data_IF_962962775734
#
_entry.id   IF_962962775734
#
_cell.length_a   1.000
_cell.length_b   1.000
_cell.length_c   1.000
_cell.angle_alpha   90.00
_cell.angle_beta   90.00
_cell.angle_gamma   90.00
#
_symmetry.space_group_name_H-M   'P 1'
#
loop_
_entity.id
_entity.type
_entity.pdbx_description
1 polymer ?
#
# COMPACT_ATOMS: atom_id res chain seq x y z
N UNK A 1 9.26 14.65 9.49
CA UNK A 1 8.13 13.29 8.84
C UNK A 1 7.98 13.98 7.28
N UNK A 2 7.91 13.04 6.29
CA UNK A 2 7.37 13.57 4.94
C UNK A 2 6.30 12.80 4.63
N UNK A 3 5.22 13.05 4.45
CA UNK A 3 4.07 12.02 3.66
C UNK A 3 3.74 12.88 2.76
N UNK A 4 3.62 11.51 1.39
CA UNK A 4 3.10 11.68 0.09
C UNK A 4 1.94 10.35 0.02
N UNK A 5 0.49 10.70 0.56
CA UNK A 5 0.02 9.90 -0.15
C UNK A 5 -1.47 10.53 -0.29
N UNK A 6 -1.78 9.39 -0.83
CA UNK A 6 -3.31 10.12 -1.55
C UNK A 6 -4.71 9.28 -0.95
N UNK A 7 -5.43 9.45 -0.17
CA UNK A 7 -6.57 8.75 0.33
C UNK A 7 -7.16 8.13 -0.54
N UNK A 8 -7.43 6.70 -0.59
CA UNK A 8 -8.52 5.58 -1.02
C UNK A 8 -9.60 5.57 -0.36
N UNK A 9 -10.70 6.16 -1.25
CA UNK A 9 -12.32 6.23 -0.42
C UNK A 9 -12.53 5.08 -0.91
N UNK A 10 -13.25 3.98 -0.12
CA UNK A 10 -14.21 2.97 -0.66
C UNK A 10 -15.08 3.16 0.47
N UNK A 11 -17.02 2.55 0.21
CA UNK A 11 -17.92 2.43 0.74
C UNK A 11 -18.00 0.98 1.06
N UNK A 12 -18.83 0.44 2.52
CA UNK A 12 -18.89 -0.67 2.82
C UNK A 12 -20.71 -0.49 3.25
N UNK A 13 -21.34 -1.46 2.91
CA UNK A 13 -23.22 -0.92 3.08
C UNK A 13 -23.76 -2.51 3.57
N UNK A 14 -24.51 -2.07 4.45
CA UNK A 14 -24.98 -2.86 5.78
C UNK A 14 -26.50 -2.86 5.64
N UNK A 15 -27.18 -3.67 5.63
CA UNK A 15 -28.74 -3.81 5.59
C UNK A 15 -29.41 -4.40 6.88
N UNK A 16 -29.43 -3.50 7.32
CA UNK A 16 -30.02 -3.64 9.00
C UNK A 16 -32.44 -3.96 8.93
N UNK A 17 -32.50 -4.88 9.83
CA UNK A 17 -34.00 -5.28 9.45
C UNK A 17 -34.33 -4.85 10.39
N UNK A 18 -35.55 -4.55 10.31
CA UNK A 18 -36.25 -3.72 12.03
C UNK A 18 -37.21 -4.90 11.70
N UNK A 19 -37.24 -5.93 13.26
CA UNK A 19 -37.89 -7.06 13.13
C UNK A 19 -39.21 -6.73 13.52
N UNK A 20 -39.65 -5.43 13.85
CA UNK A 20 -41.11 -5.01 14.30
C UNK A 20 -41.81 -4.25 13.01
N UNK A 21 -41.36 -3.91 11.86
CA UNK A 21 -41.88 -3.52 10.87
C UNK A 21 -40.72 -4.05 9.57
N UNK A 22 -41.12 -4.58 9.28
CA UNK A 22 -40.91 -5.24 7.48
C UNK A 22 -40.35 -4.27 6.96
N UNK A 23 -39.41 -3.14 7.24
CA UNK A 23 -38.85 -2.11 6.45
C UNK A 23 -37.22 -2.25 6.54
N UNK A 24 -36.25 -2.64 5.51
CA UNK A 24 -34.72 -2.61 5.39
C UNK A 24 -34.65 -1.11 5.50
N UNK A 25 -33.36 -1.37 6.28
CA UNK A 25 -32.47 0.16 5.80
C UNK A 25 -31.29 0.10 5.82
N UNK A 26 -30.44 0.55 4.59
CA UNK A 26 -29.75 0.67 3.92
C UNK A 26 -28.69 1.42 4.58
N UNK A 27 -27.56 1.06 6.03
CA UNK A 27 -26.68 1.64 6.37
C UNK A 27 -25.15 1.89 5.25
N UNK A 28 -24.90 3.05 4.76
CA UNK A 28 -23.52 3.12 4.17
C UNK A 28 -22.49 3.89 4.76
N UNK A 29 -21.40 3.10 5.08
CA UNK A 29 -19.72 3.77 5.53
C UNK A 29 -19.53 3.96 4.52
N UNK A 30 -18.74 5.22 4.64
CA UNK A 30 -17.71 6.02 4.35
C UNK A 30 -16.10 5.39 4.63
N UNK A 31 -15.36 4.99 4.42
CA UNK A 31 -13.66 4.22 4.61
C UNK A 31 -13.16 5.21 3.22
N UNK A 32 -11.57 4.85 4.45
CA UNK A 32 -10.56 5.69 3.43
C UNK A 32 -9.01 5.56 4.52
N UNK A 33 -8.84 4.98 3.25
CA UNK A 33 -7.33 4.27 3.92
C UNK A 33 -6.23 5.35 3.14
N UNK A 34 -4.91 6.09 3.65
CA UNK A 34 -4.02 6.37 2.83
C UNK A 34 -2.81 5.78 2.16
N UNK A 35 -3.41 6.20 0.48
CA UNK A 35 -2.03 4.83 -0.10
C UNK A 35 -0.90 5.86 -0.73
N UNK A 36 0.23 5.44 -0.47
CA UNK A 36 1.25 6.24 -0.89
C UNK A 36 2.69 6.09 -0.19
N UNK A 37 3.88 6.94 0.20
CA UNK A 37 4.92 6.37 1.10
C UNK A 37 4.61 7.86 2.48
N UNK A 38 5.42 7.04 3.53
CA UNK A 38 5.74 8.07 5.05
C UNK A 38 6.98 7.40 4.80
N UNK A 39 7.66 8.55 4.49
CA UNK A 39 8.69 8.36 5.66
C UNK A 39 9.21 9.50 6.81
N UNK A 40 9.53 8.62 8.05
CA UNK A 40 10.13 9.06 9.15
C UNK A 40 11.87 9.14 8.90
N UNK A 41 12.41 10.30 9.42
CA UNK A 41 13.61 10.69 9.37
C UNK A 41 14.56 11.40 10.78
N UNK A 42 15.36 10.86 11.32
CA UNK A 42 16.07 11.47 12.39
C UNK A 42 17.19 11.78 11.77
N UNK A 43 17.51 12.93 11.62
CA UNK A 43 19.26 13.03 11.13
C UNK A 43 19.79 13.74 12.09
N UNK A 44 21.00 13.43 12.37
CA UNK A 44 22.41 13.81 13.32
C UNK A 44 23.74 14.02 12.44
N UNK A 45 23.71 15.18 12.48
CA UNK A 45 25.37 16.12 11.10
C UNK A 45 26.27 16.26 12.07
N UNK A 46 27.34 15.65 11.68
CA UNK A 46 28.59 16.02 11.67
C UNK A 46 29.23 16.90 11.21
N UNK A 47 29.29 18.28 12.02
CA UNK A 47 29.80 19.50 10.45
C UNK A 47 31.16 19.51 10.18
N UNK A 48 32.09 18.47 10.92
CA UNK A 48 33.44 18.54 10.78
C UNK A 48 34.15 17.63 9.60
N UNK A 49 33.00 16.35 9.59
CA UNK A 49 33.43 14.99 8.84
C UNK A 49 32.57 15.50 7.53
N UNK A 50 31.62 16.25 8.02
CA UNK A 50 30.53 16.44 6.31
C UNK A 50 29.59 15.26 6.43
N UNK A 51 29.55 14.21 7.93
CA UNK A 51 29.12 12.79 7.57
C UNK A 51 27.10 13.63 8.08
N UNK A 52 26.11 12.74 7.92
CA UNK A 52 25.01 12.52 8.24
C UNK A 52 24.57 11.13 8.91
N UNK A 53 24.35 11.28 10.02
CA UNK A 53 23.68 9.76 10.77
C UNK A 53 22.10 9.77 10.31
N UNK A 54 20.99 8.79 10.25
CA UNK A 54 19.74 8.98 10.43
C UNK A 54 19.56 7.97 10.18
N UNK A 55 18.02 7.58 11.53
CA UNK A 55 17.47 7.16 11.37
C UNK A 55 16.12 7.00 10.60
N UNK A 56 16.23 6.01 10.35
CA UNK A 56 14.89 6.36 8.80
C UNK A 56 13.93 5.30 8.41
N UNK A 57 12.59 5.81 8.59
CA UNK A 57 11.21 4.51 8.76
C UNK A 57 10.82 5.10 7.30
N UNK A 58 10.63 4.33 6.43
CA UNK A 58 9.91 4.14 5.04
C UNK A 58 8.54 3.11 5.42
N UNK A 59 7.61 4.19 5.15
CA UNK A 59 6.10 3.17 5.20
C UNK A 59 5.63 3.49 3.60
N UNK A 60 5.50 2.42 3.14
CA UNK A 60 5.20 2.10 1.54
C UNK A 60 3.39 1.98 1.33
N UNK A 61 2.61 1.86 1.06
CA UNK A 61 1.17 1.39 1.13
C UNK A 61 0.89 1.33 -0.47
N UNK A 62 0.17 0.40 -0.91
CA UNK A 62 -0.02 0.49 -2.29
C UNK A 62 -1.64 -0.58 -2.50
N UNK A 63 -2.37 -0.08 -3.43
CA UNK A 63 -3.16 -1.20 -3.72
C UNK A 63 -3.17 -2.22 -4.53
N UNK A 64 -2.93 -3.64 -3.74
CA UNK A 64 -2.60 -4.49 -4.82
C UNK A 64 -3.54 -5.52 -5.40
N UNK A 65 -5.08 -5.10 -5.03
CA UNK A 65 -5.93 -5.87 -6.21
C UNK A 65 -7.34 -4.97 -5.24
N UNK A 66 -8.52 -6.05 -5.47
CA UNK A 66 -9.72 -5.80 -4.93
C UNK A 66 -10.54 -7.12 -4.77
N UNK A 67 -11.12 -7.26 -3.82
CA UNK A 67 -12.17 -7.99 -3.30
C UNK A 67 -13.69 -7.67 -3.43
N UNK A 68 -14.50 -8.88 -3.41
CA UNK A 68 -15.87 -8.59 -3.61
C UNK A 68 -16.09 -8.11 -2.06
N UNK A 69 -17.11 -7.12 -1.79
CA UNK A 69 -17.95 -7.21 -0.43
C UNK A 69 -19.00 -8.59 -0.11
N UNK A 70 -18.44 -9.60 0.84
CA UNK A 70 -18.97 -10.54 0.75
C UNK A 70 -20.72 -10.47 1.38
N UNK A 71 -21.37 -9.64 1.76
CA UNK A 71 -22.43 -9.28 2.15
C UNK A 71 -23.48 -8.59 1.17
N UNK A 72 -22.70 -7.78 -0.25
CA UNK A 72 -23.43 -7.39 -1.20
C UNK A 72 -23.39 -8.31 -2.50
N UNK A 73 -22.19 -9.13 -2.18
CA UNK A 73 -22.64 -10.06 -3.19
C UNK A 73 -23.51 -11.39 -3.03
N UNK A 74 -23.72 -11.57 -1.27
CA UNK A 74 -25.02 -12.12 -1.05
C UNK A 74 -26.33 -12.07 -1.23
N UNK A 75 -26.61 -10.67 -1.19
CA UNK A 75 -27.71 -9.64 -1.34
C UNK A 75 -27.85 -9.87 -2.96
N UNK A 76 -26.55 -9.71 -3.88
CA UNK A 76 -26.78 -10.03 -5.44
C UNK A 76 -27.44 -11.43 -6.04
N UNK A 77 -26.74 -12.36 -5.24
CA UNK A 77 -27.28 -13.80 -5.78
C UNK A 77 -28.71 -13.70 -5.19
N UNK A 78 -29.14 -13.04 -4.31
CA UNK A 78 -30.70 -13.32 -3.83
C UNK A 78 -31.44 -12.77 -4.32
N UNK A 79 -30.89 -11.27 -4.59
CA UNK A 79 -31.86 -10.63 -5.67
C UNK A 79 -31.83 -10.71 -7.22
N UNK A 80 -30.82 -11.50 -7.72
CA UNK A 80 -30.33 -11.63 -9.02
C UNK A 80 -30.55 -9.86 -9.75
N UNK A 81 -29.57 -9.71 -9.23
CA UNK A 81 -29.07 -7.96 -9.58
C UNK A 81 -27.56 -8.05 -9.51
N UNK A 82 -27.14 -7.23 -10.32
CA UNK A 82 -25.61 -6.85 -10.16
C UNK A 82 -25.49 -5.97 -9.44
N UNK A 83 -24.70 -6.23 -7.93
CA UNK A 83 -24.67 -5.29 -7.32
C UNK A 83 -22.71 -5.13 -7.53
N UNK A 84 -22.25 -4.12 -7.63
CA UNK A 84 -21.03 -4.21 -7.58
C UNK A 84 -20.48 -3.09 -6.19
N UNK A 85 -20.06 -4.42 -5.42
CA UNK A 85 -18.89 -3.36 -4.06
C UNK A 85 -18.05 -3.72 -3.86
N UNK A 86 -16.64 -3.37 -4.20
CA UNK A 86 -15.40 -3.79 -4.47
C UNK A 86 -14.34 -2.83 -3.39
N UNK A 87 -13.97 -3.78 -2.06
CA UNK A 87 -12.88 -3.72 -1.16
C UNK A 87 -11.50 -3.58 -1.56
N UNK A 88 -10.62 -2.79 -1.66
CA UNK A 88 -9.34 -2.55 -1.85
C UNK A 88 -8.23 -3.48 -1.17
N UNK A 89 -7.66 -4.60 -1.36
CA UNK A 89 -6.35 -5.22 -1.01
C UNK A 89 -5.48 -4.03 -0.48
N UNK A 90 -5.23 -3.76 0.70
CA UNK A 90 -3.99 -2.62 0.74
C UNK A 90 -3.00 -3.20 1.04
N UNK A 91 -1.47 -3.34 0.15
CA UNK A 91 -0.31 -3.93 0.74
C UNK A 91 0.43 -2.28 1.97
N UNK A 92 0.90 -3.31 2.99
CA UNK A 92 1.61 -2.10 3.34
C UNK A 92 3.07 -2.86 3.53
N UNK A 93 4.37 -2.00 3.18
CA UNK A 93 5.90 -2.17 3.68
C UNK A 93 6.68 -1.23 4.17
N UNK A 94 7.23 -1.70 5.54
CA UNK A 94 7.52 -1.11 6.49
C UNK A 94 9.02 -1.41 6.46
N UNK A 95 9.97 -0.39 6.57
CA UNK A 95 11.82 -0.75 7.07
C UNK A 95 12.02 0.22 7.90
N UNK A 96 13.22 -0.33 8.56
CA UNK A 96 13.66 0.34 9.65
C UNK A 96 15.50 0.68 9.55
N UNK A 97 16.20 1.46 9.14
CA UNK A 97 17.14 1.57 8.62
C UNK A 97 18.08 2.93 9.30
N UNK A 98 19.59 2.55 9.68
CA UNK A 98 20.22 2.94 10.12
C UNK A 98 21.19 2.98 8.96
N UNK A 99 21.86 4.57 8.96
CA UNK A 99 22.67 5.10 8.34
C UNK A 99 23.58 6.26 8.56
N UNK A 100 25.01 6.02 8.18
CA UNK A 100 25.94 6.86 7.84
C UNK A 100 26.34 7.45 6.65
N UNK A 101 26.19 8.66 5.63
CA UNK A 101 26.05 8.85 4.50
C UNK A 101 27.57 10.31 4.30
N UNK A 102 27.74 10.75 3.73
CA UNK A 102 28.35 12.28 3.66
C UNK A 102 27.61 12.55 2.50
N UNK A 103 27.37 13.80 3.20
CA UNK A 103 26.72 15.12 2.99
C UNK A 103 26.94 14.81 0.92
N UNK A 104 26.13 14.85 0.57
CA UNK A 104 25.21 15.27 -1.22
C UNK A 104 25.75 13.54 -1.83
N UNK A 105 25.93 12.76 -0.91
CA UNK A 105 25.82 11.39 -1.54
C UNK A 105 24.75 10.44 -1.40
N UNK A 106 24.67 9.49 -2.40
CA UNK A 106 23.09 8.39 -2.67
C UNK A 106 23.66 7.12 -1.82
N UNK A 107 22.50 7.00 -1.21
CA UNK A 107 22.71 5.64 -0.91
C UNK A 107 21.53 4.97 -0.82
N UNK A 108 21.67 3.47 -1.30
CA UNK A 108 20.54 2.84 -1.18
C UNK A 108 20.50 1.96 0.34
N UNK A 109 18.60 2.11 0.75
CA UNK A 109 18.46 1.98 1.94
C UNK A 109 17.89 0.46 2.18
N UNK A 110 17.35 -0.20 0.87
CA UNK A 110 17.19 -1.31 0.72
C UNK A 110 16.77 -1.91 -0.59
N UNK A 111 16.50 -3.08 -0.56
CA UNK A 111 15.58 -3.83 -1.70
C UNK A 111 14.91 -4.65 -1.15
N UNK A 112 13.67 -4.76 -1.54
CA UNK A 112 12.60 -5.58 -1.43
C UNK A 112 12.20 -6.23 -2.51
N UNK A 113 12.15 -7.59 -2.68
CA UNK A 113 11.98 -8.44 -3.72
C UNK A 113 10.50 -9.66 -2.87
N UNK A 114 9.84 -9.64 -3.81
CA UNK A 114 8.69 -10.17 -3.67
C UNK A 114 8.46 -11.11 -4.95
N UNK A 115 8.01 -12.56 -4.40
CA UNK A 115 8.11 -13.59 -5.79
C UNK A 115 6.38 -13.71 -5.62
N UNK A 116 5.57 -13.66 -6.81
CA UNK A 116 4.15 -13.69 -7.19
C UNK A 116 3.99 -15.33 -7.89
N UNK A 117 3.37 -15.81 -7.33
CA UNK A 117 2.79 -17.53 -8.59
C UNK A 117 1.47 -16.83 -8.14
N UNK A 118 1.47 -16.84 -9.74
CA UNK A 118 -0.31 -16.56 -9.93
C UNK A 118 -0.51 -18.21 -10.57
N UNK A 119 -0.98 -19.46 -9.57
CA UNK A 119 -1.60 -20.50 -9.84
C UNK A 119 -3.52 -20.61 -10.43
N UNK A 120 -3.06 -20.31 -11.99
CA UNK A 120 -4.32 -20.02 -12.61
C UNK A 120 -4.73 -21.76 -12.66
N UNK A 121 -5.79 -22.35 -11.40
CA UNK A 121 -6.27 -23.68 -11.36
C UNK A 121 -7.74 -23.38 -12.52
N UNK A 122 -7.49 -23.18 -13.43
CA UNK A 122 -8.60 -23.81 -14.27
C UNK A 122 -9.56 -25.25 -13.74
N UNK A 123 -10.85 -25.03 -12.92
CA UNK A 123 -10.92 -25.72 -12.90
C UNK A 123 -12.39 -26.97 -13.80
N UNK A 124 -11.58 -27.43 -14.82
CA UNK A 124 -12.08 -28.12 -16.06
C UNK A 124 -12.87 -28.91 -15.51
N UNK A 125 -14.90 -28.67 -15.55
CA UNK A 125 -15.90 -30.23 -15.74
C UNK A 125 -15.52 -31.18 -16.73
N UNK A 126 -14.70 -32.56 -16.32
CA UNK A 126 -15.36 -33.74 -16.98
C UNK A 126 -14.72 -33.48 -18.63
N UNK A 127 -13.55 -33.14 -19.29
CA UNK A 127 -12.78 -34.29 -19.62
C UNK A 127 -11.24 -33.95 -20.28
N UNK A 128 -10.76 -35.22 -20.40
CA UNK A 128 -9.39 -35.54 -20.19
C UNK A 128 -8.90 -34.88 -21.44
N UNK A 129 -7.89 -33.64 -21.66
CA UNK A 129 -6.89 -33.68 -22.52
C UNK A 129 -5.99 -32.62 -22.34
N UNK A 130 -4.74 -32.47 -22.01
CA UNK A 130 -3.49 -31.82 -21.68
C UNK A 130 -3.74 -30.31 -20.76
N UNK A 131 -3.03 -30.90 -19.84
CA UNK A 131 -3.19 -29.41 -18.60
C UNK A 131 -1.91 -28.44 -19.27
N UNK A 132 -1.67 -27.71 -19.85
CA UNK A 132 -1.22 -26.87 -19.63
C UNK A 132 -1.11 -25.79 -18.79
N UNK A 133 -0.15 -26.18 -17.37
CA UNK A 133 0.26 -25.32 -16.47
C UNK A 133 0.76 -24.04 -16.57
N UNK A 134 0.31 -22.97 -17.30
CA UNK A 134 0.84 -21.62 -17.46
C UNK A 134 1.29 -21.47 -15.82
N UNK A 135 2.66 -21.50 -15.16
CA UNK A 135 3.49 -20.80 -14.24
C UNK A 135 3.60 -19.65 -14.94
N UNK A 136 2.73 -18.36 -14.24
CA UNK A 136 3.12 -17.06 -14.52
C UNK A 136 3.99 -16.26 -13.15
N UNK A 137 4.77 -16.74 -12.87
CA UNK A 137 5.73 -16.15 -11.89
C UNK A 137 6.07 -14.41 -12.53
N UNK A 138 5.80 -13.61 -11.17
CA UNK A 138 6.00 -12.59 -11.09
C UNK A 138 6.68 -11.55 -10.26
N UNK A 139 8.27 -11.41 -10.59
CA UNK A 139 9.22 -10.71 -9.25
C UNK A 139 8.37 -9.22 -9.52
N UNK A 140 8.37 -8.71 -8.04
CA UNK A 140 8.61 -6.86 -8.15
C UNK A 140 9.52 -6.92 -7.24
N UNK A 141 10.37 -6.12 -7.40
CA UNK A 141 11.51 -5.07 -6.46
C UNK A 141 11.32 -3.70 -6.28
N UNK A 142 11.45 -3.54 -4.58
CA UNK A 142 11.21 -2.15 -4.83
C UNK A 142 13.06 -1.88 -4.28
N UNK A 143 13.49 -1.06 -4.57
CA UNK A 143 14.57 0.29 -4.44
C UNK A 143 14.47 1.28 -3.86
N UNK A 144 14.98 1.39 -2.99
CA UNK A 144 14.65 2.63 -1.97
C UNK A 144 16.27 3.80 -2.03
N UNK A 145 16.16 4.19 -2.52
CA UNK A 145 17.28 5.50 -2.52
C UNK A 145 17.03 7.21 -1.75
N UNK A 146 18.36 7.14 -1.29
CA UNK A 146 18.48 8.56 -0.73
C UNK A 146 19.56 9.18 -0.50
N UNK A 147 19.30 10.61 -0.84
CA UNK A 147 20.55 11.78 -1.05
C UNK A 147 19.77 12.37 0.00
N UNK A 148 20.71 12.86 0.97
CA UNK A 148 20.92 13.99 2.04
C UNK A 148 22.20 15.14 1.68
N UNK A 149 21.45 16.50 2.26
CA UNK A 149 23.09 17.09 1.72
C UNK A 149 22.90 18.11 3.09
N UNK A 150 24.07 18.55 3.61
CA UNK A 150 24.06 19.62 4.66
C UNK A 150 23.90 21.10 3.52
N UNK A 151 23.10 21.90 4.28
CA UNK A 151 23.10 22.94 3.47
C UNK A 151 23.16 24.27 4.62
N UNK A 152 24.38 24.79 4.10
CA UNK A 152 25.23 25.79 5.15
C UNK A 152 24.25 27.31 5.00
N UNK A 153 23.84 27.11 6.48
CA UNK A 153 22.82 28.78 6.78
C UNK A 153 24.03 30.20 6.10
N UNK A 154 23.67 30.86 5.23
CA UNK A 154 24.31 31.96 4.95
C UNK A 154 23.99 33.37 5.83
N UNK A 155 24.31 34.11 6.88
CA UNK A 155 24.26 35.24 7.36
C UNK A 155 23.52 36.12 6.37
N UNK A 156 21.47 36.05 6.32
CA UNK A 156 20.62 37.37 6.60
C UNK A 156 20.89 37.88 7.13
N UNK A 157 21.38 38.37 7.97
CA UNK A 157 21.64 39.21 9.19
C UNK A 157 22.50 40.51 9.07
N UNK A 158 23.48 40.72 8.33
CA UNK A 158 24.57 41.52 7.57
C UNK A 158 23.80 42.79 6.89
N UNK A 159 22.71 43.34 7.63
CA UNK A 159 22.57 44.42 7.11
C UNK A 159 22.27 46.18 8.18
#
# INVERSE_FOLDING_TARGET
MISFTKNHIYFTSDIQKNTKNSNQILVTKMNSVPIGVVLIVHPSINTDTSEIFMNIHPTLSRINGYTKDPNIEYIAQQSRTKLNSNISIVEIREMNSMLKIKSGEVMVIGELIEHREDKQSFKAALSQKSKRLADNMRTVETVIFLKATIVPTFNLLDK
#
